data_IF_690709547274
#
_entry.id   IF_690709547274
#
_cell.length_a   1.000
_cell.length_b   1.000
_cell.length_c   1.000
_cell.angle_alpha   90.00
_cell.angle_beta   90.00
_cell.angle_gamma   90.00
#
_symmetry.space_group_name_H-M   'P 1'
#
loop_
_entity.id
_entity.type
_entity.pdbx_description
1 polymer ?
#
# COMPACT_ATOMS: atom_id res chain seq x y z
N UNK A 1 26.92 10.58 -6.66
CA UNK A 1 26.93 9.08 -7.36
C UNK A 1 26.18 9.21 -8.33
N UNK A 2 26.60 8.94 -9.29
CA UNK A 2 26.46 8.60 -11.00
C UNK A 2 25.26 9.19 -11.46
N UNK A 3 25.52 10.39 -12.35
CA UNK A 3 24.17 10.93 -13.25
C UNK A 3 24.55 9.63 -14.25
N UNK A 4 23.25 8.33 -14.22
CA UNK A 4 22.71 7.00 -15.16
C UNK A 4 22.72 7.81 -16.56
N UNK A 5 23.99 7.93 -17.42
CA UNK A 5 24.00 8.60 -19.25
C UNK A 5 23.63 7.30 -19.63
N UNK A 6 22.49 7.37 -20.29
CA UNK A 6 22.47 6.66 -21.49
C UNK A 6 22.47 7.55 -22.58
N UNK A 7 23.44 6.87 -23.79
CA UNK A 7 22.96 7.51 -25.16
C UNK A 7 21.86 7.24 -26.09
N UNK A 8 21.21 7.83 -26.33
CA UNK A 8 20.17 7.95 -27.21
C UNK A 8 20.15 8.16 -28.68
N UNK A 9 21.02 8.47 -29.24
CA UNK A 9 20.86 8.85 -30.72
C UNK A 9 21.72 10.04 -30.67
N UNK A 10 21.96 10.58 -32.42
CA UNK A 10 22.06 12.14 -32.69
C UNK A 10 20.63 13.20 -32.70
N UNK A 11 21.06 14.11 -32.13
CA UNK A 11 19.92 15.36 -31.98
C UNK A 11 19.32 15.71 -33.32
N UNK A 12 19.60 15.58 -34.11
CA UNK A 12 19.46 15.51 -35.55
C UNK A 12 17.92 14.83 -36.07
N UNK A 13 17.57 13.25 -35.00
CA UNK A 13 16.59 12.71 -35.18
C UNK A 13 15.47 13.31 -34.55
N UNK A 14 14.48 13.53 -34.96
CA UNK A 14 12.98 14.12 -34.56
C UNK A 14 12.26 13.42 -33.42
N UNK A 15 12.60 11.99 -33.86
CA UNK A 15 11.88 11.22 -32.51
C UNK A 15 12.47 10.86 -31.43
N UNK A 16 14.30 11.09 -31.80
CA UNK A 16 14.76 10.92 -30.40
C UNK A 16 14.66 12.60 -29.47
N UNK A 17 14.64 13.35 -30.69
CA UNK A 17 14.32 14.82 -29.59
C UNK A 17 13.22 14.64 -28.90
N UNK A 18 12.00 14.47 -29.54
CA UNK A 18 10.62 14.35 -28.73
C UNK A 18 10.83 13.61 -27.52
N UNK A 19 11.42 12.72 -27.28
CA UNK A 19 11.77 11.73 -26.30
C UNK A 19 12.79 12.32 -25.29
N UNK A 20 13.76 13.01 -25.58
CA UNK A 20 14.51 13.70 -24.64
C UNK A 20 13.60 14.97 -23.83
N UNK A 21 12.87 15.12 -24.75
CA UNK A 21 11.89 16.54 -24.52
C UNK A 21 10.90 15.95 -23.33
N UNK A 22 10.03 14.78 -23.95
CA UNK A 22 9.10 14.33 -23.21
C UNK A 22 9.88 14.03 -21.48
N UNK A 23 10.90 13.28 -21.93
CA UNK A 23 11.84 13.15 -20.51
C UNK A 23 12.26 14.15 -19.53
N UNK A 24 12.45 15.42 -20.32
CA UNK A 24 12.52 16.51 -19.45
C UNK A 24 11.55 16.89 -18.84
N UNK A 25 10.35 17.10 -19.36
CA UNK A 25 9.33 17.45 -18.86
C UNK A 25 8.32 16.74 -17.56
N UNK A 26 8.73 15.23 -17.98
CA UNK A 26 8.57 14.14 -16.84
C UNK A 26 9.49 14.54 -15.21
N UNK A 27 10.78 14.88 -15.72
CA UNK A 27 11.36 15.41 -14.96
C UNK A 27 11.54 16.54 -13.98
N UNK A 28 11.17 17.43 -14.84
CA UNK A 28 10.45 18.72 -14.08
C UNK A 28 9.75 18.99 -13.44
N UNK A 29 8.25 17.96 -13.82
CA UNK A 29 6.77 17.71 -12.58
C UNK A 29 7.41 16.81 -11.76
N UNK A 30 8.49 15.70 -12.02
CA UNK A 30 9.12 14.93 -10.56
C UNK A 30 9.13 15.93 -9.42
N UNK A 31 10.35 17.01 -10.39
CA UNK A 31 10.91 17.84 -9.36
C UNK A 31 9.72 18.65 -8.17
N UNK A 32 8.65 19.44 -9.32
CA UNK A 32 7.70 19.84 -8.87
C UNK A 32 6.80 19.74 -7.51
N UNK A 33 6.28 18.22 -7.85
CA UNK A 33 5.95 17.14 -6.70
C UNK A 33 6.85 16.60 -5.68
N UNK A 34 8.17 16.54 -6.03
CA UNK A 34 9.26 16.64 -4.87
C UNK A 34 9.25 17.67 -4.01
N UNK A 35 9.48 18.96 -4.30
CA UNK A 35 9.09 20.34 -3.96
C UNK A 35 7.93 20.13 -2.85
N UNK A 36 6.77 20.15 -3.18
CA UNK A 36 5.56 20.28 -3.06
C UNK A 36 4.95 19.12 -1.71
N UNK A 37 5.57 17.78 -1.88
CA UNK A 37 5.34 17.08 -0.94
C UNK A 37 6.43 17.29 0.26
N UNK A 38 7.81 17.78 -0.19
CA UNK A 38 8.57 18.12 1.03
C UNK A 38 7.84 19.82 1.50
N UNK A 39 7.33 20.39 1.04
CA UNK A 39 6.12 21.63 1.91
C UNK A 39 5.46 20.91 2.39
N UNK A 40 4.63 20.12 2.18
CA UNK A 40 3.69 19.72 2.81
C UNK A 40 4.04 18.83 4.12
N UNK A 41 4.98 18.28 4.00
CA UNK A 41 5.93 17.40 5.51
C UNK A 41 6.41 18.74 5.86
N UNK A 42 6.93 19.70 5.71
CA UNK A 42 8.06 20.72 6.56
C UNK A 42 7.05 21.29 7.06
N UNK A 43 6.47 22.43 6.31
CA UNK A 43 5.28 23.36 6.76
C UNK A 43 3.81 23.12 7.21
N UNK A 44 3.46 22.06 6.36
CA UNK A 44 1.98 21.79 6.97
C UNK A 44 1.45 21.02 8.25
N UNK A 45 3.57 19.75 8.36
CA UNK A 45 3.54 19.25 9.46
C UNK A 45 2.27 17.91 9.05
N UNK A 46 2.29 17.53 7.67
CA UNK A 46 1.61 16.41 7.39
C UNK A 46 2.51 14.81 7.35
N UNK A 47 1.97 13.77 7.96
CA UNK A 47 2.69 12.39 8.28
C UNK A 47 3.20 12.41 7.01
N UNK A 48 4.75 11.77 6.88
CA UNK A 48 5.60 11.06 6.17
C UNK A 48 5.71 9.20 7.05
N UNK A 49 5.29 8.60 5.79
CA UNK A 49 5.62 7.08 6.31
C UNK A 49 7.22 6.86 6.52
N UNK A 50 7.62 5.79 7.16
CA UNK A 50 8.61 5.36 7.11
C UNK A 50 9.20 5.04 5.89
N UNK A 51 10.94 5.56 5.61
CA UNK A 51 11.18 4.84 4.43
C UNK A 51 10.78 3.93 3.80
N UNK A 52 10.82 2.55 4.56
CA UNK A 52 11.23 1.11 4.00
C UNK A 52 9.25 1.44 3.57
N UNK A 53 8.33 1.67 4.43
CA UNK A 53 6.81 1.69 3.98
C UNK A 53 6.56 2.39 2.79
N UNK A 54 7.41 3.52 2.46
CA UNK A 54 6.51 4.70 0.94
C UNK A 54 8.09 4.16 -0.04
N UNK A 55 8.63 3.37 0.15
CA UNK A 55 9.78 2.45 -1.38
C UNK A 55 8.94 1.33 -1.41
N UNK A 56 8.37 0.49 -0.15
CA UNK A 56 6.99 -0.59 -0.46
C UNK A 56 6.30 -0.36 -1.40
N UNK A 57 5.51 0.81 -1.11
CA UNK A 57 4.11 1.20 -1.64
C UNK A 57 4.52 1.67 -2.91
N UNK A 58 5.43 2.52 -3.34
CA UNK A 58 6.11 2.99 -4.47
C UNK A 58 6.43 1.88 -5.42
N UNK A 59 7.05 0.48 -5.11
CA UNK A 59 7.60 -0.55 -5.92
C UNK A 59 6.30 -1.24 -6.32
N UNK A 60 5.39 -1.72 -5.59
CA UNK A 60 4.03 -2.14 -5.79
C UNK A 60 2.97 -0.92 -6.49
N UNK A 61 2.75 0.22 -6.44
CA UNK A 61 2.49 1.14 -7.13
C UNK A 61 2.82 1.61 -8.70
N UNK A 62 4.17 1.30 -9.05
CA UNK A 62 4.73 1.03 -10.35
C UNK A 62 4.65 -0.01 -10.87
N UNK A 63 4.41 -1.49 -9.88
CA UNK A 63 3.92 -2.30 -10.76
C UNK A 63 2.61 -2.77 -10.75
N UNK A 64 1.61 -1.62 -10.58
CA UNK A 64 0.54 -1.89 -11.24
C UNK A 64 -0.77 -1.79 -10.11
N UNK A 65 -0.44 -2.29 -9.25
CA UNK A 65 -1.48 -3.05 -7.76
C UNK A 65 -2.58 -2.12 -7.67
N UNK A 66 -2.45 -0.49 -7.72
CA UNK A 66 -3.42 0.18 -7.94
C UNK A 66 -4.23 0.69 -9.23
N UNK A 67 -3.81 0.14 -10.19
CA UNK A 67 -3.74 0.19 -11.03
C UNK A 67 -5.58 -1.14 -11.42
N UNK A 68 -4.82 -2.00 -11.07
CA UNK A 68 -5.54 -3.51 -10.86
C UNK A 68 -6.58 -2.98 -9.65
N UNK A 69 -7.13 -2.15 -9.10
CA UNK A 69 -7.72 -2.00 -8.23
C UNK A 69 -7.32 -2.76 -6.32
N UNK A 70 -6.24 -2.76 -6.49
CA UNK A 70 -5.78 -2.97 -5.14
C UNK A 70 -5.96 -1.56 -4.23
N UNK A 71 -6.14 -2.07 -3.18
CA UNK A 71 -6.63 -0.52 -2.17
C UNK A 71 -5.37 -1.11 -1.22
N UNK A 72 -4.31 0.11 -0.23
CA UNK A 72 -3.78 0.42 0.32
C UNK A 72 -4.43 0.32 1.65
N UNK A 73 -4.01 -0.29 3.19
CA UNK A 73 -4.95 -0.47 3.92
C UNK A 73 -4.22 -0.26 5.43
N UNK A 74 -4.95 -0.62 6.44
CA UNK A 74 -3.71 -0.55 7.94
C UNK A 74 -3.28 0.86 8.15
N UNK A 75 -1.82 0.60 8.53
CA UNK A 75 -1.91 2.22 9.31
C UNK A 75 -1.18 3.04 8.30
N UNK A 76 -0.83 2.47 7.24
CA UNK A 76 0.04 2.90 5.55
C UNK A 76 -1.45 4.05 5.72
N UNK A 77 -2.58 3.35 5.56
CA UNK A 77 -3.65 4.31 4.77
C UNK A 77 -3.99 5.19 5.47
N UNK A 78 -3.91 5.08 6.79
CA UNK A 78 -4.53 6.42 8.05
C UNK A 78 -2.97 7.34 8.09
N UNK A 79 -2.16 7.56 7.56
CA UNK A 79 -1.07 7.99 7.17
C UNK A 79 -1.70 9.22 6.42
N UNK A 80 -2.70 8.74 5.24
CA UNK A 80 -3.03 9.79 4.13
C UNK A 80 -4.12 10.67 4.55
N UNK A 81 -4.60 10.81 5.40
CA UNK A 81 -6.06 10.75 6.05
C UNK A 81 -5.64 12.39 6.37
N UNK A 82 -4.51 12.60 7.00
CA UNK A 82 -3.93 14.06 7.64
C UNK A 82 -4.19 15.57 6.33
N UNK A 83 -3.84 14.69 4.89
CA UNK A 83 -4.24 15.67 3.56
C UNK A 83 -5.56 15.60 3.28
N UNK A 84 -6.20 14.31 3.32
CA UNK A 84 -7.33 14.36 2.89
C UNK A 84 -8.99 14.95 3.63
N UNK A 85 -8.11 15.02 4.66
CA UNK A 85 -9.38 15.85 6.07
C UNK A 85 -8.82 17.12 5.99
N UNK A 86 -7.58 17.79 5.62
CA UNK A 86 -7.20 19.13 5.64
C UNK A 86 -7.09 19.50 7.33
N UNK A 87 -6.44 18.23 8.15
CA UNK A 87 -6.01 18.45 9.41
C UNK A 87 -4.90 17.46 10.32
N UNK A 88 -4.34 17.94 11.12
CA UNK A 88 -3.38 17.09 12.15
C UNK A 88 -4.17 16.42 12.58
N UNK A 89 -3.55 14.79 12.32
CA UNK A 89 -3.80 13.50 12.90
C UNK A 89 -2.54 12.90 14.02
N UNK A 90 -2.99 12.39 15.20
CA UNK A 90 -2.02 11.71 16.00
C UNK A 90 -0.88 11.12 15.60
N UNK A 91 0.14 11.34 16.15
CA UNK A 91 1.45 10.99 15.89
C UNK A 91 1.59 9.23 16.34
N UNK A 92 1.43 9.26 17.55
CA UNK A 92 0.98 8.06 18.18
C UNK A 92 0.20 6.69 17.45
N UNK A 93 -0.85 7.12 16.42
CA UNK A 93 -1.73 6.21 16.04
C UNK A 93 -0.90 5.78 14.70
N UNK A 94 0.34 6.37 14.09
CA UNK A 94 0.75 6.47 12.60
C UNK A 94 1.89 5.00 12.93
N UNK A 95 2.27 4.68 13.91
CA UNK A 95 3.80 3.51 13.66
C UNK A 95 3.43 2.22 13.43
N UNK A 96 4.31 1.61 12.46
CA UNK A 96 4.04 0.21 12.44
C UNK A 96 5.19 -0.69 11.52
N UNK A 97 5.12 -1.80 12.17
CA UNK A 97 6.22 -2.24 11.18
C UNK A 97 6.09 -3.38 10.13
N UNK A 98 4.93 -3.25 9.34
CA UNK A 98 4.32 -4.01 7.90
C UNK A 98 3.51 -2.72 7.47
N UNK A 99 3.02 -3.00 6.13
CA UNK A 99 1.78 -2.41 5.18
C UNK A 99 0.81 -3.51 4.44
N UNK A 100 -0.25 -3.35 4.56
CA UNK A 100 -1.24 -4.08 4.29
C UNK A 100 -1.99 -3.00 2.92
N UNK A 101 -2.06 -4.87 1.97
CA UNK A 101 -3.03 -4.64 1.07
C UNK A 101 -4.25 -5.28 0.81
N UNK A 102 -5.05 -4.42 -0.18
CA UNK A 102 -6.17 -5.18 -0.14
C UNK A 102 -7.04 -5.51 -1.81
N UNK A 103 -7.46 -6.69 -1.91
CA UNK A 103 -8.03 -6.54 -2.93
C UNK A 103 -9.27 -7.30 -3.49
N UNK A 104 -10.25 -7.42 -3.69
CA UNK A 104 -11.58 -8.18 -4.04
C UNK A 104 -10.97 -9.77 -4.77
N UNK A 105 -10.93 -10.82 -4.63
CA UNK A 105 -10.88 -11.74 -5.25
C UNK A 105 -11.69 -11.90 -6.90
N UNK A 106 -12.74 -11.72 -6.71
CA UNK A 106 -13.67 -11.42 -8.27
C UNK A 106 -12.88 -10.20 -9.34
N UNK A 107 -12.23 -9.12 -8.63
CA UNK A 107 -11.44 -7.95 -9.04
C UNK A 107 -10.78 -9.13 -9.77
N UNK A 108 -9.58 -9.49 -8.99
CA UNK A 108 -8.44 -10.53 -9.23
C UNK A 108 -8.12 -11.67 -10.46
N UNK A 109 -9.58 -12.20 -10.35
CA UNK A 109 -9.90 -13.27 -11.42
C UNK A 109 -10.45 -12.25 -12.50
N UNK A 110 -11.55 -11.33 -12.57
CA UNK A 110 -11.57 -10.95 -13.99
C UNK A 110 -11.09 -9.91 -14.47
N UNK A 111 -9.88 -9.49 -13.68
CA UNK A 111 -8.88 -8.53 -14.66
C UNK A 111 -7.93 -9.74 -15.47
N UNK A 112 -8.06 -9.42 -16.66
CA UNK A 112 -7.25 -10.09 -17.33
C UNK A 112 -5.60 -9.73 -17.83
N UNK A 113 -5.33 -8.82 -17.16
CA UNK A 113 -3.90 -8.26 -16.19
C UNK A 113 -3.20 -8.75 -15.01
N UNK A 114 -2.22 -8.80 -15.18
CA UNK A 114 -1.13 -9.20 -13.77
C UNK A 114 -0.31 -8.43 -13.46
N UNK A 115 0.25 -8.59 -11.86
CA UNK A 115 1.94 -7.51 -11.50
C UNK A 115 2.75 -8.59 -11.69
N UNK A 116 4.18 -8.13 -11.76
CA UNK A 116 5.10 -9.47 -11.66
C UNK A 116 5.01 -9.70 -10.53
N UNK A 117 6.34 -10.87 -10.69
CA UNK A 117 5.94 -11.32 -9.32
C UNK A 117 6.14 -10.51 -7.80
N UNK A 118 5.15 -11.16 -6.94
CA UNK A 118 5.64 -10.04 -5.95
C UNK A 118 6.95 -10.08 -5.19
N UNK A 119 7.33 -11.23 -5.42
CA UNK A 119 8.60 -11.11 -4.46
C UNK A 119 9.71 -10.73 -5.33
N UNK A 120 9.73 -10.41 -7.00
CA UNK A 120 10.61 -9.50 -7.65
C UNK A 120 10.21 -8.04 -7.18
N UNK A 121 9.03 -7.57 -7.48
CA UNK A 121 8.87 -6.38 -6.69
C UNK A 121 9.19 -6.08 -5.64
N UNK A 122 9.47 -6.60 -4.45
CA UNK A 122 9.95 -6.32 -2.97
C UNK A 122 11.36 -6.48 -3.41
N UNK A 123 11.92 -7.23 -3.84
CA UNK A 123 13.60 -7.44 -3.74
C UNK A 123 14.25 -6.22 -4.76
N UNK A 124 13.68 -5.67 -5.45
CA UNK A 124 14.00 -4.11 -6.07
C UNK A 124 13.95 -2.93 -5.14
N UNK A 125 13.34 -3.55 -3.77
CA UNK A 125 13.14 -2.12 -2.92
C UNK A 125 14.39 -2.77 -1.68
N UNK A 126 14.15 -4.00 -1.35
CA UNK A 126 14.59 -4.62 -0.35
C UNK A 126 15.10 -6.08 -0.55
N UNK A 127 16.35 -6.87 -0.92
CA UNK A 127 16.89 -7.91 -1.48
C UNK A 127 16.54 -9.19 -0.57
N UNK A 128 16.35 -8.51 0.45
CA UNK A 128 16.48 -9.48 1.72
C UNK A 128 14.96 -10.37 1.94
N UNK A 129 14.25 -9.66 1.42
CA UNK A 129 12.57 -10.17 1.50
C UNK A 129 12.35 -11.54 0.92
N UNK A 130 11.65 -12.27 1.98
CA UNK A 130 11.31 -13.51 1.60
C UNK A 130 9.83 -13.89 1.72
N UNK A 131 9.57 -14.65 0.77
CA UNK A 131 7.76 -15.44 0.90
C UNK A 131 7.87 -16.14 2.40
N UNK A 132 6.83 -15.81 2.84
CA UNK A 132 6.18 -16.87 4.10
C UNK A 132 5.32 -17.63 4.08
N UNK A 133 5.06 -18.91 3.65
CA UNK A 133 4.61 -19.67 3.47
C UNK A 133 3.11 -20.00 4.27
N UNK A 134 1.91 -19.57 4.27
CA UNK A 134 0.56 -20.18 4.94
C UNK A 134 0.77 -21.35 5.20
N UNK A 135 0.54 -20.95 6.36
CA UNK A 135 0.00 -22.21 7.48
C UNK A 135 -1.04 -23.57 6.94
N UNK A 136 -2.16 -22.57 6.64
CA UNK A 136 -3.03 -23.74 5.87
C UNK A 136 -2.67 -23.96 4.52
N UNK A 137 -2.11 -23.40 4.09
CA UNK A 137 -1.50 -24.26 2.52
C UNK A 137 -0.26 -23.94 2.35
N UNK A 138 0.38 -24.32 2.56
CA UNK A 138 2.26 -24.01 2.46
C UNK A 138 2.91 -23.55 0.96
N UNK A 139 1.88 -24.20 -0.32
CA UNK A 139 2.32 -23.86 -1.50
C UNK A 139 1.36 -22.29 -1.96
N UNK A 140 1.07 -21.72 -0.74
CA UNK A 140 0.32 -20.10 -1.20
C UNK A 140 1.47 -19.46 -0.80
N UNK A 141 1.56 -18.38 -0.78
CA UNK A 141 1.87 -17.32 -0.03
C UNK A 141 1.60 -16.10 0.51
N UNK A 142 0.98 -15.41 1.44
CA UNK A 142 -0.13 -13.92 1.44
C UNK A 142 0.60 -13.11 2.09
N UNK A 143 1.96 -13.52 3.07
CA UNK A 143 3.38 -12.57 3.37
C UNK A 143 4.54 -12.54 2.71
N UNK A 144 4.96 -11.23 2.78
CA UNK A 144 6.64 -11.37 2.61
C UNK A 144 7.27 -10.62 3.59
N UNK A 145 8.52 -11.14 4.20
CA UNK A 145 9.11 -10.38 5.20
C UNK A 145 10.70 -10.38 4.89
N UNK A 146 11.16 -8.92 5.12
CA UNK A 146 12.59 -8.44 5.29
C UNK A 146 12.72 -9.47 5.91
N UNK A 147 14.40 -9.16 6.03
CA UNK A 147 15.61 -9.52 7.27
C UNK A 147 15.15 -8.23 8.35
N UNK A 148 14.69 -6.93 8.19
CA UNK A 148 14.61 -6.22 9.02
C UNK A 148 13.37 -6.47 9.48
N UNK A 149 12.66 -7.30 9.36
CA UNK A 149 10.98 -7.90 10.20
C UNK A 149 10.25 -6.43 9.61
N UNK A 150 10.24 -6.35 8.50
CA UNK A 150 9.24 -5.67 8.05
C UNK A 150 8.31 -6.71 7.17
N UNK A 151 7.12 -6.08 7.34
CA UNK A 151 6.13 -7.27 6.98
C UNK A 151 5.43 -6.66 5.47
N UNK A 152 5.13 -7.19 4.35
CA UNK A 152 4.28 -6.90 3.21
C UNK A 152 3.19 -8.44 3.22
N UNK A 153 1.62 -7.73 3.63
CA UNK A 153 0.28 -8.68 3.75
C UNK A 153 -0.48 -7.97 2.60
N UNK A 154 -0.91 -9.47 2.03
CA UNK A 154 -1.91 -9.08 0.99
C UNK A 154 -3.36 -9.88 1.37
N UNK A 155 -4.78 -9.04 1.44
CA UNK A 155 -5.78 -9.08 2.05
C UNK A 155 -7.09 -8.88 0.99
N UNK A 156 -7.84 -10.34 1.17
CA UNK A 156 -9.09 -10.48 0.31
C UNK A 156 -10.47 -10.46 1.22
N UNK A 157 -11.40 -9.66 0.95
CA UNK A 157 -12.92 -10.42 1.57
C UNK A 157 -13.09 -11.39 2.34
N UNK A 158 -13.34 -12.06 3.55
CA UNK A 158 -13.76 -13.51 3.50
C UNK A 158 -14.99 -13.31 3.16
N UNK A 159 -15.26 -14.28 1.87
CA UNK A 159 -16.64 -14.98 0.99
C UNK A 159 -16.94 -16.29 1.24
N UNK A 160 -15.89 -16.99 2.08
CA UNK A 160 -16.73 -18.36 2.19
C UNK A 160 -17.33 -18.82 3.81
N UNK A 161 -17.52 -20.04 3.46
CA UNK A 161 -18.09 -20.48 4.87
C UNK A 161 -17.32 -20.92 6.18
N UNK A 162 -17.54 -20.72 7.20
CA UNK A 162 -16.71 -21.44 8.55
C UNK A 162 -15.68 -22.10 8.19
N UNK A 163 -16.27 -23.14 7.18
CA UNK A 163 -15.03 -24.20 6.95
C UNK A 163 -14.03 -24.34 5.91
N UNK A 164 -14.03 -23.22 5.78
CA UNK A 164 -12.91 -22.71 4.26
C UNK A 164 -12.39 -20.83 5.26
N UNK A 165 -12.63 -21.03 6.21
CA UNK A 165 -12.03 -19.32 6.98
C UNK A 165 -10.73 -19.80 6.98
N UNK A 166 -9.67 -18.56 6.96
CA UNK A 166 -8.06 -18.29 7.22
C UNK A 166 -7.47 -19.47 5.83
N UNK A 167 -8.00 -20.04 5.05
CA UNK A 167 -7.19 -20.44 4.08
C UNK A 167 -6.97 -19.50 2.89
N UNK A 168 -5.32 -19.67 2.43
CA UNK A 168 -5.26 -18.13 1.52
C UNK A 168 -5.95 -18.80 -0.15
N UNK A 169 -6.72 -17.22 -0.20
CA UNK A 169 -6.73 -17.07 -1.99
C UNK A 169 -6.04 -16.92 -2.74
N UNK A 170 -6.03 -17.78 -4.07
CA UNK A 170 -4.95 -17.18 -4.67
C UNK A 170 -5.27 -16.01 -5.50
N UNK A 171 -4.82 -14.95 -5.90
CA UNK A 171 -5.02 -13.96 -6.53
C UNK A 171 -4.28 -14.02 -8.06
N UNK A 172 -4.93 -14.19 -9.17
CA UNK A 172 -4.14 -14.14 -10.32
C UNK A 172 -3.20 -13.14 -10.56
N UNK A 173 -4.10 -11.80 -10.26
CA UNK A 173 -3.86 -10.54 -11.01
C UNK A 173 -2.41 -10.16 -9.97
N UNK A 174 -1.98 -10.66 -8.33
CA UNK A 174 -1.46 -10.45 -7.83
C UNK A 174 0.18 -11.48 -8.46
N UNK A 175 0.54 -11.58 -9.60
CA UNK A 175 1.83 -12.35 -10.06
C UNK A 175 1.94 -13.78 -9.41
N UNK A 176 0.86 -14.32 -9.17
CA UNK A 176 0.88 -15.86 -8.28
C UNK A 176 1.06 -15.40 -6.73
N UNK A 177 1.11 -14.58 -6.27
CA UNK A 177 0.77 -14.50 -4.87
C UNK A 177 -1.20 -14.82 -4.16
N UNK A 178 -0.84 -15.21 -3.12
CA UNK A 178 -2.09 -15.36 -2.36
C UNK A 178 -2.52 -13.93 -1.46
N UNK A 179 -3.78 -14.48 -0.94
CA UNK A 179 -4.30 -13.18 -0.07
C UNK A 179 -4.85 -13.94 1.07
N UNK A 180 -4.94 -13.01 2.42
CA UNK A 180 -5.45 -13.63 3.70
C UNK A 180 -7.05 -12.99 3.45
N UNK A 181 -7.99 -14.38 4.16
CA UNK A 181 -9.32 -13.64 3.56
C UNK A 181 -9.41 -12.91 4.91
N UNK A 182 -10.38 -11.88 5.27
CA UNK A 182 -10.30 -11.26 6.26
C UNK A 182 -11.98 -10.51 6.68
N UNK A 183 -12.58 -10.73 7.38
CA UNK A 183 -14.01 -10.30 7.76
C UNK A 183 -14.04 -8.68 8.16
N UNK A 184 -15.26 -8.11 7.24
CA UNK A 184 -15.24 -6.91 6.84
C UNK A 184 -14.16 -6.33 6.09
N UNK A 185 -13.74 -6.86 5.49
CA UNK A 185 -12.51 -5.86 4.70
C UNK A 185 -13.31 -5.54 3.44
N UNK A 186 -14.49 -6.85 3.11
CA UNK A 186 -15.58 -5.99 1.90
C UNK A 186 -16.31 -4.64 2.07
N UNK A 187 -16.67 -3.99 3.34
CA UNK A 187 -16.97 -3.21 3.90
C UNK A 187 -15.79 -1.70 3.68
N UNK A 188 -14.71 -2.01 4.43
CA UNK A 188 -13.79 -0.98 3.96
C UNK A 188 -13.46 -1.02 2.93
N UNK A 189 -12.93 -1.73 1.64
CA UNK A 189 -12.49 -1.47 0.53
C UNK A 189 -13.52 -0.99 -0.89
N UNK A 190 -14.87 -0.78 -0.34
CA UNK A 190 -15.80 -0.95 -1.11
C UNK A 190 -15.88 0.97 -0.92
N UNK A 191 -15.55 0.80 -2.56
CA UNK A 191 -15.46 2.76 -2.97
C UNK A 191 -14.25 3.28 -2.51
N UNK A 192 -13.18 2.87 -2.76
CA UNK A 192 -11.68 3.12 -2.44
C UNK A 192 -11.57 5.07 -2.68
N UNK A 193 -11.12 5.54 -1.71
CA UNK A 193 -11.17 7.21 -2.68
C UNK A 193 -9.36 7.14 -2.83
N UNK A 194 -8.70 8.04 -3.70
CA UNK A 194 -7.47 8.71 -4.75
C UNK A 194 -6.94 9.29 -3.09
N UNK A 195 -5.82 9.15 -2.87
CA UNK A 195 -4.88 10.06 -2.07
C UNK A 195 -3.35 9.85 -2.55
N UNK A 196 -2.51 10.39 -1.49
CA UNK A 196 -1.14 10.27 -2.00
C UNK A 196 -0.36 10.06 -0.81
N UNK A 197 0.25 9.37 -0.38
CA UNK A 197 1.20 8.65 0.10
C UNK A 197 2.37 9.76 0.22
N UNK A 198 2.67 10.18 1.24
CA UNK A 198 3.79 11.52 0.84
C UNK A 198 5.09 10.87 0.98
N UNK A 199 5.94 10.18 0.04
CA UNK A 199 6.68 9.50 0.27
C UNK A 199 7.50 10.12 -1.32
N UNK A 200 8.64 10.16 -1.55
CA UNK A 200 9.34 10.61 -2.88
C UNK A 200 8.61 11.83 -3.05
N UNK A 201 8.20 11.63 -4.60
CA UNK A 201 6.94 12.98 -5.39
C UNK A 201 6.39 12.72 -4.97
N UNK A 202 5.57 12.04 -3.90
CA UNK A 202 4.00 11.85 -3.85
C UNK A 202 3.76 10.23 -4.27
N UNK A 203 2.97 9.58 -3.59
CA UNK A 203 2.84 8.34 -4.59
C UNK A 203 0.85 7.96 -4.58
N UNK A 204 1.01 7.77 -5.49
CA UNK A 204 -0.70 8.00 -5.75
C UNK A 204 -1.27 6.92 -5.59
N UNK A 205 -2.50 6.32 -4.35
CA UNK A 205 -2.76 5.29 -3.88
C UNK A 205 -4.30 5.51 -4.16
N UNK A 206 -4.75 3.72 -3.57
CA UNK A 206 -6.09 4.38 -3.23
C UNK A 206 -6.41 3.93 -1.99
N UNK A 207 -7.08 4.13 -1.23
CA UNK A 207 -7.21 4.28 0.20
C UNK A 207 -8.91 4.20 0.76
N UNK A 208 -9.22 3.07 1.61
CA UNK A 208 -10.62 3.07 2.23
C UNK A 208 -11.34 4.67 2.59
N UNK A 209 -12.21 4.90 2.17
CA UNK A 209 -13.20 6.43 2.48
C UNK A 209 -12.91 6.31 4.38
N UNK A 210 -12.48 7.65 4.36
CA UNK A 210 -12.08 7.75 5.97
C UNK A 210 -13.36 7.35 7.06
N UNK A 211 -14.91 7.46 6.55
CA UNK A 211 -15.89 6.62 7.43
C UNK A 211 -15.80 5.54 7.14
N UNK A 212 -15.67 4.52 6.07
CA UNK A 212 -15.55 3.27 6.59
C UNK A 212 -14.10 3.10 6.98
N UNK A 213 -13.14 3.66 7.01
CA UNK A 213 -11.89 3.10 8.07
C UNK A 213 -12.20 3.47 9.56
N UNK A 214 -12.91 4.61 10.06
CA UNK A 214 -13.46 4.87 11.14
C UNK A 214 -13.89 3.27 11.87
N UNK A 215 -15.19 3.17 11.32
CA UNK A 215 -16.53 2.43 11.59
C UNK A 215 -15.50 0.44 11.46
N UNK A 216 -14.61 0.83 10.18
CA UNK A 216 -13.78 -0.57 10.76
C UNK A 216 -13.11 -0.95 11.79
N UNK A 217 -12.49 0.13 11.90
CA UNK A 217 -11.86 0.20 13.16
C UNK A 217 -12.28 0.03 14.36
N UNK A 218 -13.45 0.59 14.54
CA UNK A 218 -14.61 0.40 16.28
C UNK A 218 -14.97 -1.27 15.82
N UNK A 219 -15.07 -1.79 15.21
CA UNK A 219 -15.45 -3.35 14.63
C UNK A 219 -14.70 -4.11 15.47
N UNK A 220 -12.99 -3.85 14.34
CA UNK A 220 -12.29 -4.63 14.99
C UNK A 220 -11.48 -4.41 16.07
N UNK A 221 -11.35 -3.15 16.72
CA UNK A 221 -11.29 -2.88 17.92
C UNK A 221 -12.10 -3.41 18.99
N UNK A 222 -13.40 -3.99 18.81
CA UNK A 222 -14.40 -4.15 19.65
C UNK A 222 -13.81 -5.89 19.89
N UNK A 223 -13.84 -6.21 18.79
CA UNK A 223 -13.45 -7.79 18.56
C UNK A 223 -12.10 -8.44 19.59
N UNK A 224 -11.30 -7.44 18.76
CA UNK A 224 -9.97 -7.44 19.78
C UNK A 224 -9.96 -7.62 21.14
N UNK A 225 -10.60 -7.62 21.89
CA UNK A 225 -10.85 -7.18 23.43
C UNK A 225 -10.74 -8.93 23.68
N UNK A 226 -10.86 -9.75 23.38
CA UNK A 226 -11.07 -11.38 23.42
C UNK A 226 -9.49 -11.91 23.20
N UNK A 227 -8.34 -11.11 23.15
CA UNK A 227 -6.84 -11.60 23.12
C UNK A 227 -6.03 -11.23 24.13
N UNK A 228 -5.52 -11.70 24.95
CA UNK A 228 -4.25 -10.75 25.74
C UNK A 228 -3.59 -9.77 25.67
N UNK A 229 -2.92 -9.96 23.84
CA UNK A 229 -2.04 -8.87 23.36
C UNK A 229 -3.21 -7.99 22.61
N UNK A 230 -3.77 -8.06 22.51
CA UNK A 230 -5.10 -6.82 22.01
C UNK A 230 -5.52 -5.23 22.34
N UNK A 231 -4.73 -5.58 24.11
CA UNK A 231 -5.33 -4.21 24.69
C UNK A 231 -4.80 -2.76 24.05
N UNK A 232 -3.10 -2.78 23.31
CA UNK A 232 -2.64 -1.69 22.88
C UNK A 232 -3.30 -1.88 21.29
N UNK A 233 -3.15 -2.40 20.86
CA UNK A 233 -3.58 -2.51 19.34
C UNK A 233 -5.39 -2.10 19.11
N UNK A 234 -5.82 -2.44 20.32
CA UNK A 234 -7.41 -2.04 20.89
C UNK A 234 -7.62 -0.58 20.88
N UNK A 235 -6.55 0.17 21.38
CA UNK A 235 -6.34 1.20 21.94
C UNK A 235 -6.11 1.84 20.67
N UNK A 236 -4.93 1.30 19.98
CA UNK A 236 -4.47 2.18 18.86
C UNK A 236 -5.57 2.36 17.80
N UNK A 237 -6.12 1.09 17.64
CA UNK A 237 -7.27 1.26 16.34
C UNK A 237 -9.02 2.60 16.87
N UNK A 238 -9.15 2.54 18.24
CA UNK A 238 -9.93 3.37 18.67
C UNK A 238 -9.36 4.63 19.00
N UNK A 239 -8.03 5.09 18.54
CA UNK A 239 -7.58 6.76 18.75
C UNK A 239 -7.77 7.08 17.27
N UNK A 240 -7.20 6.52 16.10
CA UNK A 240 -7.14 6.14 14.43
C UNK A 240 -8.73 6.36 14.55
N UNK A 241 -9.68 5.37 15.05
CA UNK A 241 -11.39 6.14 14.48
C UNK A 241 -11.31 7.77 14.92
N UNK A 242 -11.33 7.47 16.19
CA UNK A 242 -11.48 8.90 17.08
C UNK A 242 -10.79 10.34 16.26
N UNK A 243 -9.85 9.87 15.66
CA UNK A 243 -8.85 11.33 15.19
C UNK A 243 -9.48 11.75 13.48
N UNK A 244 -10.31 10.48 12.58
CA UNK A 244 -10.74 10.91 11.81
C UNK A 244 -12.14 10.79 11.24
N UNK A 245 -12.92 10.95 12.84
CA UNK A 245 -14.32 11.11 13.02
C UNK A 245 -14.61 12.88 13.87
#
# INVERSE_FOLDING_TARGET
SGQDRRYVGPVDDPEITKRVEAFKDLKADLKGRRRLVSTLVREAYLPRPMPITGQVVEGLAKAGFFRLRGVLVGTAAYQCYAAVLGRRLAAAAMQTGDVDFAQFHEISVAIKDSMPPILDVLRQVDPTFREVPSQADGRLSTRFVSRGNFNVEFLTPNQWSDDQAGKPVPMPALGGAAASPLRFLDYLIYQPVRAVLLHGAGVPVLVPSPERYAIHKLIVGSRRKADRDATAKSAKDRLQARSII
#
